data_IF_290590026465
#
_entry.id   IF_290590026465
#
_cell.length_a   1.000
_cell.length_b   1.000
_cell.length_c   1.000
_cell.angle_alpha   90.00
_cell.angle_beta   90.00
_cell.angle_gamma   90.00
#
_symmetry.space_group_name_H-M   'P 1'
#
loop_
_entity.id
_entity.type
_entity.pdbx_description
1 polymer ?
#
# COMPACT_ATOMS: atom_id res chain seq x y z
N UNK A 1 15.01 13.38 15.93
CA UNK A 1 13.85 13.54 16.45
C UNK A 1 12.83 14.79 15.46
N UNK A 2 11.21 14.57 14.92
CA UNK A 2 11.30 15.91 14.19
C UNK A 2 10.59 17.26 15.57
N UNK A 3 10.97 18.15 15.44
CA UNK A 3 10.48 19.53 15.88
C UNK A 3 9.54 20.54 15.36
N UNK A 4 9.24 21.25 16.22
CA UNK A 4 8.67 22.49 15.23
C UNK A 4 9.14 22.94 13.52
N UNK A 5 8.43 23.38 13.18
CA UNK A 5 8.64 23.77 11.89
C UNK A 5 9.17 22.58 10.96
N UNK A 6 9.17 21.35 11.58
CA UNK A 6 9.54 20.41 10.17
C UNK A 6 8.61 20.04 9.54
N UNK A 7 8.87 19.63 8.23
CA UNK A 7 7.95 18.88 6.89
C UNK A 7 7.70 17.47 7.44
N UNK A 8 6.91 16.55 7.67
CA UNK A 8 6.39 15.28 8.29
C UNK A 8 5.54 14.64 7.20
N UNK A 9 5.52 13.19 6.99
CA UNK A 9 4.56 12.69 6.54
C UNK A 9 4.23 11.49 7.96
N UNK A 10 2.68 11.84 8.16
CA UNK A 10 2.46 10.32 9.56
C UNK A 10 2.26 9.53 8.84
N UNK A 11 2.32 8.46 9.23
CA UNK A 11 2.51 6.97 9.26
C UNK A 11 1.02 5.80 9.82
N UNK A 12 0.84 5.08 9.05
CA UNK A 12 0.26 4.43 10.28
C UNK A 12 1.27 3.32 10.83
N UNK A 13 2.26 2.87 10.13
CA UNK A 13 3.39 2.06 11.01
C UNK A 13 4.44 2.66 11.32
N UNK A 14 4.72 2.54 12.55
CA UNK A 14 5.50 3.02 13.01
C UNK A 14 6.87 2.77 13.33
N UNK A 15 8.10 2.87 13.61
CA UNK A 15 9.69 2.89 13.87
C UNK A 15 10.07 3.14 14.88
N UNK A 16 10.46 2.14 15.82
CA UNK A 16 10.94 2.90 17.47
C UNK A 16 12.54 2.80 17.04
N UNK A 17 13.19 2.08 16.30
CA UNK A 17 14.44 1.83 15.66
C UNK A 17 15.00 1.15 17.17
N UNK A 18 14.62 0.64 17.97
CA UNK A 18 15.00 0.09 19.02
C UNK A 18 14.69 -1.63 19.70
N UNK A 19 13.29 -1.98 19.34
CA UNK A 19 12.82 -3.51 18.93
C UNK A 19 13.59 -4.07 18.26
N UNK A 20 13.41 -5.49 19.23
CA UNK A 20 14.10 -6.25 18.34
C UNK A 20 13.50 -6.22 16.31
N UNK A 21 12.10 -6.15 16.47
CA UNK A 21 11.58 -5.73 14.89
C UNK A 21 12.67 -5.23 14.08
N UNK A 22 12.68 -4.14 14.84
CA UNK A 22 13.15 -2.33 14.26
C UNK A 22 14.45 -2.60 14.29
N UNK A 23 15.36 -3.56 14.55
CA UNK A 23 16.39 -3.89 14.71
C UNK A 23 16.72 -4.89 13.34
N UNK A 24 15.85 -5.69 12.97
CA UNK A 24 15.78 -6.66 12.52
C UNK A 24 15.80 -5.99 10.97
N UNK A 25 16.96 -6.49 9.89
CA UNK A 25 16.70 -5.96 7.99
C UNK A 25 15.51 -6.95 7.84
N UNK A 26 14.66 -8.01 8.30
CA UNK A 26 13.81 -8.95 7.74
C UNK A 26 12.23 -8.41 8.06
N UNK A 27 11.96 -7.17 8.57
CA UNK A 27 10.58 -6.85 9.24
C UNK A 27 10.41 -5.57 9.09
N UNK A 28 9.57 -4.78 8.59
CA UNK A 28 9.02 -3.41 9.17
C UNK A 28 8.33 -3.05 10.24
N UNK A 29 7.55 -4.20 11.02
CA UNK A 29 6.72 -4.57 11.94
C UNK A 29 7.55 -3.87 13.26
N UNK A 30 6.99 -3.02 13.83
CA UNK A 30 7.37 -2.58 14.86
C UNK A 30 6.40 -2.79 15.83
N UNK A 31 7.19 -3.70 17.13
CA UNK A 31 7.14 -4.10 18.26
C UNK A 31 5.99 -2.88 19.06
N UNK A 32 6.88 -2.23 19.28
CA UNK A 32 6.35 -0.94 20.14
C UNK A 32 5.24 -0.30 19.61
N UNK A 33 5.34 -0.41 18.19
CA UNK A 33 4.06 0.28 17.35
C UNK A 33 2.54 -0.52 18.01
N UNK A 34 2.48 -1.85 17.78
CA UNK A 34 1.79 -2.83 18.04
C UNK A 34 1.33 -2.60 19.10
N UNK A 35 1.98 -2.74 20.16
CA UNK A 35 1.79 -2.36 21.54
C UNK A 35 0.59 -1.33 21.99
N UNK A 36 1.10 -0.55 21.04
CA UNK A 36 0.18 0.91 21.12
C UNK A 36 -1.33 0.97 20.92
N UNK A 37 -1.20 -0.36 19.63
CA UNK A 37 -2.60 -0.41 18.87
C UNK A 37 -4.09 -0.77 19.30
N UNK A 38 -3.22 -1.86 20.90
CA UNK A 38 -4.19 -2.30 21.30
C UNK A 38 -4.63 -3.74 20.67
N UNK A 39 -4.93 -4.17 19.51
CA UNK A 39 -5.37 -5.05 18.48
C UNK A 39 -5.02 -5.25 17.10
N UNK A 40 -4.65 -6.60 16.76
CA UNK A 40 -3.68 -6.61 15.17
C UNK A 40 -5.39 -6.51 14.20
N UNK A 41 -6.31 -6.34 14.92
CA UNK A 41 -7.45 -5.71 13.78
C UNK A 41 -8.54 -5.15 13.68
N UNK A 42 -8.21 -3.81 14.79
CA UNK A 42 -8.27 -2.60 15.25
C UNK A 42 -7.13 -1.71 14.15
N UNK A 43 -8.29 -1.26 13.43
CA UNK A 43 -7.44 0.04 12.80
C UNK A 43 -7.90 1.70 14.30
N UNK A 44 -8.21 1.65 14.80
CA UNK A 44 -8.74 2.93 15.87
C UNK A 44 -7.86 2.00 16.97
N UNK A 45 -6.67 3.21 17.79
CA UNK A 45 -5.41 3.09 18.41
C UNK A 45 -6.97 3.35 19.56
N UNK A 46 -6.94 2.51 20.84
CA UNK A 46 -7.07 2.39 22.19
C UNK A 46 -7.60 3.98 23.01
N UNK A 47 -6.25 4.83 22.97
CA UNK A 47 -6.08 6.14 23.39
C UNK A 47 -6.41 7.15 22.17
N UNK A 48 -7.31 8.00 22.13
CA UNK A 48 -7.94 8.87 21.33
C UNK A 48 -7.23 10.47 21.75
N UNK A 49 -6.70 11.17 21.22
CA UNK A 49 -6.42 13.13 21.49
C UNK A 49 -7.53 13.73 20.81
N UNK A 50 -8.60 13.15 20.24
CA UNK A 50 -9.84 13.98 19.67
C UNK A 50 -10.87 13.63 20.57
N UNK A 51 -11.78 14.93 20.65
CA UNK A 51 -12.65 15.29 21.24
C UNK A 51 -13.94 15.93 20.19
N UNK A 52 -15.12 15.75 20.71
CA UNK A 52 -16.28 16.94 19.56
C UNK A 52 -17.49 17.06 20.73
N UNK A 53 -17.66 18.28 21.21
CA UNK A 53 -18.67 18.72 22.40
C UNK A 53 -18.58 17.68 23.52
N UNK A 54 -17.31 17.92 23.78
CA UNK A 54 -17.00 16.55 25.16
C UNK A 54 -17.06 15.61 25.08
N UNK A 55 -17.20 14.80 23.96
CA UNK A 55 -17.72 13.44 23.72
C UNK A 55 -15.95 12.85 22.90
N UNK A 56 -15.50 11.40 23.00
CA UNK A 56 -14.70 11.04 22.75
C UNK A 56 -14.88 10.83 21.33
N UNK A 57 -13.85 11.44 20.24
CA UNK A 57 -13.83 10.79 18.74
C UNK A 57 -12.93 9.87 18.87
N UNK A 58 -12.82 8.78 17.93
CA UNK A 58 -11.71 8.06 17.98
C UNK A 58 -10.93 8.14 16.90
N UNK A 59 -9.47 7.91 16.85
CA UNK A 59 -8.58 8.77 15.82
C UNK A 59 -8.59 7.26 14.85
N UNK A 60 -8.13 7.07 13.59
CA UNK A 60 -7.60 6.04 12.85
C UNK A 60 -6.64 5.77 12.44
N UNK A 61 -5.97 4.53 12.26
CA UNK A 61 -4.79 4.26 11.98
C UNK A 61 -4.03 5.18 12.69
N UNK A 62 -3.96 5.96 13.69
CA UNK A 62 -3.19 6.57 14.59
C UNK A 62 -2.65 7.37 13.98
N UNK A 63 -3.55 8.14 12.80
CA UNK A 63 -3.25 9.40 11.88
C UNK A 63 -4.00 10.48 12.15
N UNK A 64 -5.42 9.65 11.59
CA UNK A 64 -6.09 10.83 11.56
C UNK A 64 -6.46 12.22 11.12
N UNK A 65 -6.02 12.04 9.62
CA UNK A 65 -5.58 12.91 8.88
C UNK A 65 -6.33 14.31 8.04
N UNK A 66 -8.26 13.77 8.20
CA UNK A 66 -9.43 14.43 8.35
C UNK A 66 -9.78 15.24 9.15
N UNK A 67 -8.43 16.28 9.48
CA UNK A 67 -8.42 17.35 10.26
C UNK A 67 -7.27 18.27 10.28
N UNK A 68 -7.66 19.43 10.11
CA UNK A 68 -6.33 20.72 10.01
C UNK A 68 -5.19 20.72 11.01
N UNK A 69 -5.25 19.81 12.23
CA UNK A 69 -4.44 19.24 13.34
C UNK A 69 -4.82 17.93 13.59
N UNK A 70 -3.96 17.35 13.74
CA UNK A 70 -3.77 15.72 14.76
C UNK A 70 -2.52 15.74 15.16
N UNK A 71 -2.67 14.63 16.22
CA UNK A 71 -1.96 13.95 17.45
C UNK A 71 -1.28 12.90 16.82
N UNK A 72 -0.05 12.53 16.72
CA UNK A 72 0.47 11.48 16.00
C UNK A 72 1.30 10.92 16.70
N UNK A 73 1.60 9.62 17.09
CA UNK A 73 3.03 8.69 18.09
C UNK A 73 4.35 9.65 17.29
N UNK A 74 4.94 10.10 17.85
CA UNK A 74 6.33 9.85 17.29
C UNK A 74 7.74 8.86 16.33
N UNK A 75 7.03 7.50 16.90
CA UNK A 75 7.65 6.98 15.96
C UNK A 75 6.77 6.52 14.75
N UNK A 76 5.53 6.57 14.37
CA UNK A 76 4.92 7.10 13.27
C UNK A 76 4.83 8.85 12.43
N UNK A 77 6.01 9.03 12.68
CA UNK A 77 6.44 10.49 11.63
C UNK A 77 7.86 9.91 10.93
N UNK A 78 7.43 10.03 9.60
CA UNK A 78 8.60 10.24 9.07
C UNK A 78 8.63 12.23 8.42
N UNK A 79 10.07 12.58 9.03
CA UNK A 79 10.72 13.54 8.61
C UNK A 79 11.28 13.66 7.22
N UNK A 80 10.88 14.86 6.73
CA UNK A 80 11.17 14.78 4.67
C UNK A 80 11.98 15.91 4.71
N UNK A 81 12.30 15.88 3.32
CA UNK A 81 13.11 17.44 3.01
C UNK A 81 11.83 18.78 2.54
N UNK A 82 12.09 19.90 3.27
CA UNK A 82 10.75 20.71 3.48
C UNK A 82 10.80 21.33 2.21
N UNK A 83 11.86 21.21 1.12
CA UNK A 83 11.28 21.95 -0.08
C UNK A 83 10.72 20.66 -1.12
N UNK A 84 9.98 19.37 -0.02
CA UNK A 84 9.10 18.89 -1.26
C UNK A 84 7.84 19.32 -1.10
N UNK A 85 7.01 19.08 -2.34
CA UNK A 85 5.59 19.61 -2.23
C UNK A 85 4.81 18.32 -1.42
N UNK A 86 4.17 19.42 -0.19
CA UNK A 86 3.26 18.07 0.56
C UNK A 86 2.26 17.51 0.07
N UNK A 87 0.97 18.62 -0.77
CA UNK A 87 0.14 17.99 -1.70
C UNK A 87 0.46 17.02 -2.96
N UNK A 88 1.90 16.54 -3.16
CA UNK A 88 1.95 15.41 -3.81
C UNK A 88 2.67 14.49 -3.00
N UNK A 89 3.19 14.22 -2.09
CA UNK A 89 4.06 13.27 -1.43
C UNK A 89 3.52 12.82 -0.10
N UNK A 90 1.95 13.42 -0.03
CA UNK A 90 1.47 13.24 1.10
C UNK A 90 0.94 11.30 0.22
N UNK A 91 0.81 11.00 -0.60
CA UNK A 91 0.57 9.89 -1.46
C UNK A 91 1.81 8.76 -1.23
N UNK A 92 2.94 9.50 -0.34
CA UNK A 92 4.01 8.52 -0.05
C UNK A 92 3.50 7.76 1.19
N UNK A 93 3.44 7.93 1.91
CA UNK A 93 2.68 7.45 3.33
C UNK A 93 1.85 6.55 3.86
N UNK A 94 0.98 5.80 2.14
CA UNK A 94 0.33 4.31 1.73
C UNK A 94 0.30 3.93 0.86
N UNK A 95 0.05 4.11 -0.31
CA UNK A 95 -0.07 2.99 -1.41
C UNK A 95 0.87 3.43 -2.15
N UNK A 96 1.54 3.68 -2.53
CA UNK A 96 2.93 4.12 -3.66
C UNK A 96 3.58 3.41 -3.24
N UNK A 97 4.40 3.84 -1.70
CA UNK A 97 5.45 3.18 -1.16
C UNK A 97 4.85 1.42 -0.86
N UNK A 98 3.74 1.02 -0.71
CA UNK A 98 3.42 -0.04 -0.64
C UNK A 98 3.10 -1.08 -2.44
N UNK A 99 2.76 -1.14 -2.96
CA UNK A 99 3.03 -1.26 -4.28
C UNK A 99 4.43 -1.23 -5.04
N UNK A 100 5.50 0.14 -4.83
CA UNK A 100 6.79 0.09 -5.23
C UNK A 100 7.44 -1.19 -4.38
N UNK A 101 7.06 -0.66 -3.04
CA UNK A 101 8.40 -2.00 -2.24
C UNK A 101 7.94 -3.25 -2.28
N UNK A 102 6.65 -3.52 -2.23
CA UNK A 102 5.71 -5.23 -2.84
C UNK A 102 6.73 -5.79 -3.55
N UNK A 103 6.50 -5.16 -4.96
CA UNK A 103 7.90 -5.09 -5.82
C UNK A 103 9.29 -5.39 -5.65
N UNK A 104 9.96 -4.26 -4.95
CA UNK A 104 11.03 -4.25 -5.33
C UNK A 104 12.12 -5.04 -3.73
N UNK A 105 11.14 -4.54 -2.58
CA UNK A 105 11.69 -5.23 -1.61
C UNK A 105 11.27 -6.91 -1.14
N UNK A 106 9.56 -6.89 -1.21
CA UNK A 106 9.38 -8.14 -1.05
C UNK A 106 9.08 -9.37 -1.92
N UNK A 107 8.69 -9.09 -3.19
CA UNK A 107 9.21 -10.06 -4.85
C UNK A 107 10.25 -9.91 -4.92
N UNK A 108 11.02 -8.77 -4.90
CA UNK A 108 12.88 -8.28 -5.54
C UNK A 108 12.72 -9.09 -6.51
N UNK A 109 11.64 -8.18 -7.54
CA UNK A 109 11.58 -8.69 -9.29
C UNK A 109 12.78 -8.36 -9.63
N UNK A 110 13.57 -9.03 -10.23
CA UNK A 110 14.42 -9.02 -11.41
C UNK A 110 14.30 -8.18 -12.39
N UNK A 111 14.96 -8.00 -13.09
CA UNK A 111 15.13 -7.31 -14.79
C UNK A 111 14.69 -8.25 -15.56
N UNK A 112 13.75 -8.30 -16.58
CA UNK A 112 13.76 -9.44 -17.84
C UNK A 112 12.66 -10.06 -17.12
N UNK A 113 11.97 -10.36 -15.93
CA UNK A 113 11.08 -11.34 -15.33
C UNK A 113 9.82 -10.85 -16.35
N UNK A 114 8.84 -11.74 -15.71
CA UNK A 114 7.40 -11.63 -15.94
C UNK A 114 6.87 -11.31 -14.88
N UNK A 115 5.81 -10.79 -14.86
CA UNK A 115 5.24 -10.10 -13.69
C UNK A 115 3.49 -9.63 -13.98
N UNK A 116 2.91 -10.41 -12.93
CA UNK A 116 1.26 -10.29 -13.09
C UNK A 116 0.55 -9.06 -11.71
N UNK A 117 -0.05 -8.35 -12.20
CA UNK A 117 -0.58 -7.54 -10.98
C UNK A 117 -1.89 -7.45 -11.21
N UNK A 118 -2.97 -8.13 -10.03
CA UNK A 118 -4.26 -8.45 -9.70
C UNK A 118 -4.64 -7.03 -8.99
N UNK A 119 -5.36 -6.05 -9.70
CA UNK A 119 -5.94 -5.06 -8.88
C UNK A 119 -5.52 -3.81 -9.53
N UNK A 120 -5.72 -3.18 -9.88
CA UNK A 120 -5.12 -1.75 -11.01
C UNK A 120 -4.88 -0.67 -9.95
N UNK A 121 -5.78 -0.08 -8.68
CA UNK A 121 -6.39 1.06 -8.46
C UNK A 121 -7.83 1.40 -9.31
N UNK A 122 -8.62 2.55 -8.73
CA UNK A 122 -9.68 2.92 -9.59
C UNK A 122 -9.00 3.91 -10.65
N UNK A 123 -9.25 3.21 -11.95
CA UNK A 123 -9.11 3.80 -13.23
C UNK A 123 -8.56 3.28 -14.27
N UNK A 124 -7.59 2.07 -14.44
CA UNK A 124 -6.70 1.73 -15.19
C UNK A 124 -7.85 0.85 -16.45
N UNK A 125 -8.64 0.56 -16.01
CA UNK A 125 -9.78 -0.03 -16.80
C UNK A 125 -10.16 0.86 -18.49
N UNK A 126 -9.30 1.90 -18.32
CA UNK A 126 -9.69 2.83 -19.91
C UNK A 126 -8.04 3.35 -20.24
N UNK A 127 -7.26 2.98 -19.40
CA UNK A 127 -5.56 3.12 -19.65
C UNK A 127 -4.94 2.01 -20.14
N UNK A 128 -5.01 0.84 -20.91
CA UNK A 128 -4.25 -0.08 -20.90
C UNK A 128 -2.95 -0.25 -20.52
N UNK A 129 -2.24 0.98 -21.35
CA UNK A 129 -1.13 1.47 -20.72
C UNK A 129 -0.88 2.14 -19.61
N UNK A 130 -0.82 1.73 -18.13
CA UNK A 130 -0.85 2.06 -16.64
C UNK A 130 0.63 2.24 -16.90
N UNK A 131 1.49 2.81 -16.47
CA UNK A 131 3.12 2.90 -16.09
C UNK A 131 3.95 1.86 -16.27
N UNK A 132 4.20 1.26 -17.24
CA UNK A 132 5.04 -0.11 -17.57
C UNK A 132 4.48 -2.11 -17.53
N UNK A 133 2.67 -1.39 -17.90
CA UNK A 133 2.48 -2.20 -18.24
C UNK A 133 2.18 -2.84 -19.53
N UNK A 134 2.70 -3.91 -20.16
CA UNK A 134 2.28 -4.65 -21.37
C UNK A 134 1.08 -4.95 -22.28
N UNK A 135 0.44 -5.63 -20.95
CA UNK A 135 -0.62 -6.51 -21.54
C UNK A 135 -1.72 -6.39 -20.36
N UNK A 136 -2.99 -6.16 -21.20
CA UNK A 136 -4.44 -6.28 -19.80
C UNK A 136 -5.20 -7.20 -20.13
N UNK A 137 -5.77 -8.28 -18.80
CA UNK A 137 -6.52 -9.09 -18.70
C UNK A 137 -7.40 -8.89 -18.44
N UNK A 138 -8.98 -8.59 -18.53
CA UNK A 138 -10.25 -8.12 -17.46
C UNK A 138 -10.96 -9.87 -17.50
N UNK A 139 -11.04 -9.86 -16.58
CA UNK A 139 -11.36 -11.54 -15.99
C UNK A 139 -13.00 -12.41 -16.53
N UNK A 140 -13.38 -11.12 -16.82
CA UNK A 140 -15.14 -10.77 -17.09
C UNK A 140 -14.92 -11.36 -18.60
N UNK A 141 -13.56 -11.33 -19.40
CA UNK A 141 -14.06 -11.55 -20.80
C UNK A 141 -13.38 -13.16 -21.01
N UNK A 142 -13.45 -13.94 -20.01
CA UNK A 142 -13.20 -15.29 -20.55
C UNK A 142 -13.94 -16.03 -19.61
N UNK A 143 -14.37 -17.17 -19.95
CA UNK A 143 -14.96 -18.24 -19.32
C UNK A 143 -13.85 -19.19 -18.59
N UNK A 144 -12.62 -18.91 -18.32
CA UNK A 144 -11.57 -19.99 -17.70
C UNK A 144 -11.40 -19.38 -16.53
N UNK A 145 -10.78 -19.97 -15.37
CA UNK A 145 -10.11 -19.04 -14.50
C UNK A 145 -8.99 -18.33 -15.12
N UNK A 146 -8.92 -17.72 -14.52
CA UNK A 146 -8.18 -16.29 -14.72
C UNK A 146 -6.44 -16.73 -14.94
N UNK A 147 -6.01 -17.56 -13.64
CA UNK A 147 -5.04 -18.25 -13.34
C UNK A 147 -4.20 -19.08 -14.60
N UNK A 148 -5.56 -19.86 -15.38
CA UNK A 148 -5.58 -20.84 -16.99
C UNK A 148 -4.92 -19.74 -17.91
N UNK A 149 -5.86 -18.67 -17.92
CA UNK A 149 -5.28 -17.75 -19.05
C UNK A 149 -4.05 -16.71 -19.22
N UNK A 150 -4.02 -16.59 -17.95
CA UNK A 150 -2.21 -16.33 -17.44
C UNK A 150 -1.40 -17.47 -17.77
N UNK A 151 -2.06 -18.53 -17.49
CA UNK A 151 -0.87 -19.49 -17.98
C UNK A 151 -0.46 -19.45 -19.30
N UNK A 152 -1.34 -19.73 -20.19
CA UNK A 152 -1.69 -19.72 -21.62
C UNK A 152 -0.98 -18.66 -22.30
N UNK A 153 -1.55 -17.52 -22.01
CA UNK A 153 -1.00 -16.06 -22.36
C UNK A 153 1.00 -16.13 -22.29
N UNK A 154 1.40 -16.76 -21.31
CA UNK A 154 2.59 -16.69 -20.77
C UNK A 154 3.49 -17.55 -20.88
N UNK A 155 2.98 -18.85 -21.36
CA UNK A 155 3.73 -20.09 -21.91
C UNK A 155 4.37 -20.70 -20.69
N UNK A 156 3.67 -21.10 -19.49
CA UNK A 156 4.12 -21.45 -18.28
C UNK A 156 3.69 -20.32 -16.50
N UNK A 157 2.75 -19.31 -16.97
CA UNK A 157 2.44 -18.16 -16.08
C UNK A 157 3.73 -17.28 -15.79
N UNK A 158 3.77 -16.34 -14.53
CA UNK A 158 4.54 -15.72 -14.08
C UNK A 158 6.14 -15.65 -12.96
N UNK A 159 6.77 -14.88 -13.23
CA UNK A 159 7.40 -15.06 -12.15
C UNK A 159 7.40 -14.38 -11.33
N UNK A 160 6.45 -13.22 -11.10
CA UNK A 160 6.45 -12.56 -9.64
C UNK A 160 4.91 -12.77 -10.30
N UNK A 161 3.98 -12.63 -8.66
CA UNK A 161 3.02 -12.13 -8.69
C UNK A 161 2.41 -11.34 -8.16
N UNK A 162 1.53 -9.89 -8.13
CA UNK A 162 0.99 -8.83 -6.81
C UNK A 162 -0.72 -9.01 -6.69
N UNK A 163 -0.50 -9.64 -5.48
CA UNK A 163 -2.34 -9.48 -5.06
C UNK A 163 -2.45 -8.22 -4.63
N UNK A 164 -3.45 -7.17 -5.18
CA UNK A 164 -3.49 -5.67 -4.82
C UNK A 164 -5.26 -5.48 -4.47
N UNK A 165 -5.99 -6.10 -4.28
CA UNK A 165 -7.39 -6.36 -4.04
C UNK A 165 -8.09 -6.46 -3.04
N UNK A 166 -7.77 -7.60 -2.17
CA UNK A 166 -7.65 -8.07 -1.05
C UNK A 166 -8.85 -9.04 -0.55
N UNK A 167 -9.16 -10.27 -1.70
CA UNK A 167 -9.97 -10.69 -2.02
C UNK A 167 -9.65 -12.27 -2.22
N UNK A 168 -9.67 -12.92 -1.08
CA UNK A 168 -9.27 -14.57 -0.73
C UNK A 168 -9.00 -15.38 -2.18
N UNK A 169 -10.51 -15.38 -2.79
CA UNK A 169 -10.62 -16.10 -3.99
C UNK A 169 -9.13 -15.32 -5.37
N UNK A 170 -8.94 -13.96 -5.11
CA UNK A 170 -7.74 -13.27 -5.96
C UNK A 170 -6.40 -13.98 -5.26
N UNK A 171 -6.26 -13.88 -4.16
CA UNK A 171 -5.03 -14.41 -3.43
C UNK A 171 -4.66 -15.59 -4.24
N UNK A 172 -5.58 -16.69 -3.95
CA UNK A 172 -5.19 -17.88 -4.35
C UNK A 172 -5.41 -17.95 -5.94
N UNK A 173 -6.36 -16.77 -7.16
CA UNK A 173 -6.09 -16.90 -8.31
C UNK A 173 -4.18 -16.11 -8.62
N UNK A 174 -3.56 -15.41 -7.73
CA UNK A 174 -2.32 -15.18 -8.00
C UNK A 174 -1.40 -16.04 -8.00
N UNK A 175 -1.22 -16.81 -7.18
CA UNK A 175 -0.50 -18.17 -6.72
C UNK A 175 -0.42 -19.43 -7.52
N UNK A 176 -2.10 -19.17 -8.14
CA UNK A 176 -2.21 -20.34 -9.22
C UNK A 176 -1.54 -20.15 -10.49
N UNK A 177 -1.35 -18.66 -11.18
CA UNK A 177 -0.61 -18.16 -12.07
C UNK A 177 0.15 -18.01 -12.62
N UNK A 178 1.48 -18.38 -11.27
CA UNK A 178 2.67 -18.36 -11.30
C UNK A 178 3.22 -19.22 -11.56
N UNK A 179 4.68 -19.72 -12.08
CA UNK A 179 5.33 -20.79 -12.76
C UNK A 179 5.91 -21.56 -11.60
N UNK A 180 5.95 -22.78 -11.88
CA UNK A 180 6.37 -23.51 -11.26
C UNK A 180 7.74 -23.69 -10.78
N UNK A 181 8.41 -23.87 -9.41
CA UNK A 181 9.76 -23.96 -9.04
C UNK A 181 10.42 -22.77 -8.28
N UNK A 182 10.13 -21.61 -8.73
CA UNK A 182 11.13 -20.30 -8.58
C UNK A 182 10.17 -19.27 -8.31
N UNK A 183 8.78 -19.02 -8.29
CA UNK A 183 7.58 -18.04 -8.11
C UNK A 183 8.22 -17.59 -6.81
N UNK A 184 7.58 -16.10 -7.08
CA UNK A 184 7.24 -15.31 -5.50
C UNK A 184 5.85 -14.57 -6.05
N UNK A 185 4.88 -15.18 -5.20
CA UNK A 185 3.61 -14.60 -5.27
C UNK A 185 3.04 -13.93 -3.77
N UNK A 186 3.19 -12.35 -3.72
CA UNK A 186 2.92 -11.73 -3.44
C UNK A 186 1.59 -10.77 -2.82
N UNK A 187 0.90 -11.29 -1.34
CA UNK A 187 -0.26 -10.19 -0.99
C UNK A 187 0.17 -9.31 0.06
N UNK A 188 -0.81 -7.97 -1.21
CA UNK A 188 -0.90 -7.00 -0.70
C UNK A 188 -1.87 -6.22 -0.65
N UNK A 189 -3.22 -6.91 -0.70
CA UNK A 189 -4.23 -6.17 -0.99
C UNK A 189 -4.70 -6.89 0.76
N UNK A 190 -5.34 -5.96 1.61
CA UNK A 190 -5.21 -5.88 3.05
C UNK A 190 -7.06 -6.99 3.09
N UNK A 191 -6.63 -8.22 3.79
CA UNK A 191 -8.09 -9.11 3.98
C UNK A 191 -7.90 -9.31 5.68
N UNK A 192 -9.10 -9.11 6.91
CA UNK A 192 -9.10 -9.55 7.40
C UNK A 192 -9.85 -10.56 8.18
N UNK A 193 -10.70 -10.80 7.12
CA UNK A 193 -12.37 -11.16 7.25
C UNK A 193 -12.52 -12.74 6.53
N UNK A 194 -11.53 -13.35 5.86
CA UNK A 194 -11.44 -14.64 4.96
C UNK A 194 -10.28 -15.19 5.11
N UNK A 195 -10.23 -16.97 5.55
CA UNK A 195 -9.02 -17.12 5.19
C UNK A 195 -8.89 -17.73 3.62
N UNK A 196 -7.36 -17.44 3.37
CA UNK A 196 -6.62 -17.89 2.03
C UNK A 196 -6.74 -19.16 2.01
N UNK A 197 -6.47 -20.80 0.90
CA UNK A 197 -6.29 -21.62 1.04
C UNK A 197 -5.73 -21.83 -0.64
N UNK A 198 -4.32 -23.01 -0.59
CA UNK A 198 -3.77 -23.42 -1.42
C UNK A 198 -3.57 -24.57 -1.29
N UNK A 199 -3.51 -25.73 -2.44
CA UNK A 199 -3.19 -27.07 -2.60
C UNK A 199 -1.50 -26.82 -2.00
N UNK A 200 -1.22 -27.38 -0.96
CA UNK A 200 0.01 -27.83 -0.47
C UNK A 200 1.41 -28.24 -1.35
N UNK A 201 0.89 -28.97 -2.24
CA UNK A 201 2.05 -28.92 -3.77
C UNK A 201 2.08 -28.09 -4.41
N UNK A 202 1.62 -27.02 -3.95
CA UNK A 202 2.06 -25.82 -4.94
C UNK A 202 3.10 -25.00 -4.18
N UNK A 203 3.19 -25.29 -2.93
CA UNK A 203 4.33 -25.22 -2.23
C UNK A 203 5.60 -25.99 -2.44
N UNK A 204 5.61 -26.82 -2.38
CA UNK A 204 6.39 -27.89 -2.31
C UNK A 204 7.32 -27.89 -3.76
N UNK A 205 6.17 -27.55 -4.70
CA UNK A 205 7.11 -27.49 -5.86
C UNK A 205 7.50 -26.32 -6.21
N UNK A 206 7.81 -25.46 -5.14
CA UNK A 206 8.62 -24.53 -5.49
C UNK A 206 8.16 -23.28 -5.46
N UNK A 207 6.72 -23.19 -5.36
CA UNK A 207 6.38 -21.64 -5.24
C UNK A 207 6.44 -20.83 -3.91
N UNK A 208 6.56 -19.78 -4.18
CA UNK A 208 6.70 -18.90 -2.26
C UNK A 208 5.52 -18.20 -2.68
N UNK A 209 5.03 -17.89 -1.09
CA UNK A 209 3.63 -17.31 -1.09
C UNK A 209 3.71 -16.60 0.13
N UNK A 210 4.06 -14.87 -0.11
CA UNK A 210 4.55 -13.77 0.92
C UNK A 210 3.57 -12.89 1.29
N UNK A 211 3.09 -11.92 1.79
CA UNK A 211 2.80 -10.85 2.22
C UNK A 211 3.81 -9.82 2.58
N UNK A 212 3.20 -8.51 1.91
CA UNK A 212 3.73 -7.15 2.01
C UNK A 212 3.28 -6.21 2.97
N UNK A 213 3.74 -5.48 4.27
CA UNK A 213 2.78 -4.93 4.67
C UNK A 213 3.71 -3.53 4.24
N UNK A 214 3.32 -2.48 3.64
CA UNK A 214 3.95 -0.74 3.77
C UNK A 214 5.12 -1.56 2.53
N UNK A 215 4.83 -2.48 1.53
CA UNK A 215 5.87 -2.52 0.66
C UNK A 215 7.37 -3.04 1.60
N UNK A 216 7.03 -3.43 2.80
CA UNK A 216 8.54 -3.79 3.26
C UNK A 216 9.62 -3.00 3.76
N UNK A 217 9.09 -1.55 3.29
CA UNK A 217 9.68 0.02 3.88
C UNK A 217 9.43 0.02 5.56
N UNK A 218 11.03 0.06 6.29
CA UNK A 218 10.71 0.96 7.98
C UNK A 218 10.37 2.15 7.75
N UNK A 219 8.93 2.38 8.27
CA UNK A 219 8.32 3.50 8.22
C UNK A 219 9.33 4.69 8.04
N UNK A 220 10.03 5.08 8.60
CA UNK A 220 10.45 6.62 8.71
C UNK A 220 11.23 6.52 7.97
N UNK A 221 12.10 5.72 7.55
CA UNK A 221 13.62 5.91 6.79
C UNK A 221 13.26 5.41 5.60
N UNK A 222 12.08 4.87 4.79
CA UNK A 222 11.78 4.37 3.86
C UNK A 222 11.02 5.54 3.00
N UNK A 223 9.80 5.72 3.88
CA UNK A 223 9.56 7.54 3.59
C UNK A 223 10.02 8.40 3.42
N UNK A 224 11.55 8.90 4.04
CA UNK A 224 12.06 10.27 3.78
C UNK A 224 12.87 9.50 2.23
N UNK A 225 13.43 8.38 2.37
CA UNK A 225 14.28 7.96 0.69
C UNK A 225 13.20 8.25 -0.30
N UNK A 226 11.88 7.36 -0.27
CA UNK A 226 11.13 7.72 -1.12
C UNK A 226 11.13 9.35 -1.81
N UNK A 227 10.52 10.11 -0.81
CA UNK A 227 10.72 12.08 -0.85
C UNK A 227 11.88 12.03 -1.85
N UNK A 228 13.31 11.53 -1.35
CA UNK A 228 14.19 11.91 -2.24
C UNK A 228 14.00 11.48 -3.47
N UNK A 229 13.72 10.31 -3.66
CA UNK A 229 13.56 9.63 -5.03
C UNK A 229 12.68 10.40 -5.79
N UNK A 230 11.39 10.55 -5.46
CA UNK A 230 10.20 11.69 -5.83
C UNK A 230 10.98 13.35 -6.49
N UNK A 231 11.77 13.83 -5.54
CA UNK A 231 12.59 14.92 -5.64
C UNK A 231 13.58 14.64 -6.44
N UNK A 232 14.32 14.01 -6.68
CA UNK A 232 15.27 13.43 -7.82
C UNK A 232 14.47 13.09 -9.29
N UNK A 233 13.20 13.12 -9.27
CA UNK A 233 12.25 12.37 -10.68
C UNK A 233 12.31 10.84 -10.57
N UNK A 234 13.14 10.21 -9.94
CA UNK A 234 13.22 8.41 -9.59
C UNK A 234 11.67 8.25 -9.50
N UNK A 235 11.11 8.62 -8.79
CA UNK A 235 9.83 7.94 -8.87
C UNK A 235 8.57 8.55 -8.92
N UNK A 236 7.70 9.00 -9.74
CA UNK A 236 6.48 9.04 -10.13
C UNK A 236 5.49 9.09 -9.29
N UNK A 237 5.25 9.96 -8.81
CA UNK A 237 3.87 10.34 -7.64
C UNK A 237 2.38 11.36 -8.06
N UNK A 238 2.84 12.32 -9.20
CA UNK A 238 2.04 13.07 -9.84
C UNK A 238 1.03 12.85 -10.38
N UNK A 239 1.32 11.59 -11.28
CA UNK A 239 0.38 10.76 -12.37
C UNK A 239 -0.56 9.92 -11.50
N UNK A 240 -0.78 9.94 -10.38
CA UNK A 240 -1.67 9.30 -9.46
C UNK A 240 -2.16 10.23 -8.81
N UNK A 241 -2.34 11.41 -8.81
CA UNK A 241 -3.48 12.28 -8.51
C UNK A 241 -4.37 12.63 -9.43
N UNK A 242 -5.32 12.21 -9.45
CA UNK A 242 -6.35 12.54 -10.26
C UNK A 242 -7.55 13.80 -9.97
N UNK A 243 -7.50 14.08 -8.73
CA UNK A 243 -8.74 15.23 -8.62
C UNK A 243 -7.71 15.72 -6.90
N UNK A 244 -8.18 17.16 -6.59
CA UNK A 244 -7.43 17.78 -5.98
C UNK A 244 -8.96 18.93 -5.47
N UNK A 245 -9.29 18.65 -3.67
CA UNK A 245 -10.93 19.64 -3.64
C UNK A 245 -10.25 19.83 -2.02
N UNK A 246 -11.38 20.83 -1.71
CA UNK A 246 -11.34 20.65 0.03
C UNK A 246 -11.24 19.69 0.43
N UNK A 247 -11.17 19.58 1.87
CA UNK A 247 -11.88 19.17 3.24
C UNK A 247 -13.32 19.01 3.13
N UNK A 248 -14.44 20.46 3.22
CA UNK A 248 -15.42 20.34 2.95
C UNK A 248 -16.17 19.45 1.87
N UNK A 249 -15.85 19.12 0.91
CA UNK A 249 -16.20 17.87 -0.21
C UNK A 249 -15.71 16.52 -0.07
N UNK A 250 -14.84 16.66 1.19
CA UNK A 250 -14.77 15.23 1.42
C UNK A 250 -15.46 13.62 1.11
N UNK A 251 -17.24 14.31 1.53
CA UNK A 251 -18.12 13.04 0.53
C UNK A 251 -18.50 12.73 -0.47
N UNK A 252 -18.03 13.99 -1.86
CA UNK A 252 -17.57 14.03 -2.85
C UNK A 252 -16.45 13.12 -3.33
N UNK A 253 -15.41 13.33 -2.02
CA UNK A 253 -14.11 12.49 -2.82
C UNK A 253 -14.14 10.82 -2.13
N UNK A 254 -14.88 11.10 -1.29
CA UNK A 254 -15.52 9.51 -1.01
C UNK A 254 -16.10 8.71 -2.03
N UNK A 255 -17.32 8.93 -2.64
CA UNK A 255 -18.58 9.31 -3.77
C UNK A 255 -17.41 8.53 -5.09
N UNK A 256 -16.57 9.40 -5.55
CA UNK A 256 -15.52 9.27 -6.52
C UNK A 256 -15.01 8.21 -6.48
N UNK A 257 -14.53 7.80 -5.16
CA UNK A 257 -13.60 6.59 -4.85
C UNK A 257 -14.69 5.00 -5.26
N UNK A 258 -15.68 5.35 -4.57
CA UNK A 258 -16.66 4.05 -4.49
C UNK A 258 -16.75 3.75 -5.92
N UNK A 259 -17.23 5.12 -6.67
CA UNK A 259 -17.70 4.73 -7.99
C UNK A 259 -16.42 4.45 -8.72
N UNK A 260 -15.30 4.36 -8.79
CA UNK A 260 -14.31 3.98 -9.22
C UNK A 260 -13.78 5.08 -9.90
N UNK A 261 -13.93 6.34 -9.90
CA UNK A 261 -14.14 7.81 -10.84
C UNK A 261 -12.29 8.68 -10.70
N UNK A 262 -11.56 8.19 -9.35
CA UNK A 262 -10.56 8.71 -8.79
C UNK A 262 -9.24 7.61 -8.48
N UNK A 263 -8.32 7.70 -8.75
CA UNK A 263 -6.94 7.01 -8.36
C UNK A 263 -6.85 7.66 -6.74
N UNK A 264 -6.16 8.37 -6.79
CA UNK A 264 -5.92 9.28 -5.87
C UNK A 264 -6.49 10.65 -6.15
N UNK A 265 -7.15 11.15 -4.54
CA UNK A 265 -7.66 12.68 -4.31
C UNK A 265 -7.02 13.19 -2.97
N UNK A 266 -6.75 14.01 -3.57
CA UNK A 266 -5.72 15.03 -2.54
C UNK A 266 -6.47 16.47 -2.45
N UNK A 267 -6.29 16.42 -1.01
CA UNK A 267 -7.89 17.36 -0.13
C UNK A 267 -7.07 18.37 0.96
N UNK A 268 -7.05 19.61 0.13
CA UNK A 268 -6.65 20.87 1.05
C UNK A 268 -7.50 20.60 2.24
N UNK A 269 -6.84 20.77 3.00
CA UNK A 269 -7.23 20.89 4.88
C UNK A 269 -7.37 22.50 5.58
N UNK A 270 -6.65 23.40 4.50
CA UNK A 270 -6.61 24.63 4.97
C UNK A 270 -7.99 25.15 4.15
N UNK A 271 -8.79 25.79 5.48
CA UNK A 271 -10.13 26.88 4.91
C UNK A 271 -9.20 28.17 4.34
N UNK A 272 -9.91 28.23 3.13
CA UNK A 272 -9.76 29.29 2.36
C UNK A 272 -10.28 30.52 2.87
#
# INVERSE_FOLDING_TARGET
>A
MATAGDHVIPLFISQCRECRFCKSPTTNQCDKGWVNTGRHNAMAPLESRLTCRGKKVLQFCGTSTFSEYTVVNQMAVAKIDPAAPLHKVCLIGCGICTGYGAAVNTAKVEPGSTCAVFGLGARSLRRPRCSGATDFVNPKDHSKPISQVMFEMIDGGVDFSLECVGKAAVMRSVLESCVKGWDVSVIVGLNVMEDISARPLMLIAGRTWKGSAFGGFKGKDGVAKMVEAYMDKKLKVDEFITHNMTLDQVNDAIELMKHGKCIRTVLNVSPK
#
